data_IF_015908974468
#
_entry.id   IF_015908974468
#
_cell.length_a   1.000
_cell.length_b   1.000
_cell.length_c   1.000
_cell.angle_alpha   90.00
_cell.angle_beta   90.00
_cell.angle_gamma   90.00
#
_symmetry.space_group_name_H-M   'P 1'
#
loop_
_entity.id
_entity.type
_entity.pdbx_description
1 polymer ?
#
# COMPACT_ATOMS: atom_id res chain seq x y z
N UNK A 1 -6.78 -29.94 -25.27
CA UNK A 1 -6.52 -28.22 -25.47
C UNK A 1 -6.11 -27.96 -24.06
N UNK A 2 -4.68 -28.08 -24.02
CA UNK A 2 -3.70 -27.34 -22.97
C UNK A 2 -3.72 -25.76 -22.75
N UNK A 3 -4.53 -25.41 -22.58
CA UNK A 3 -4.26 -23.71 -22.27
C UNK A 3 -3.24 -23.65 -21.81
N UNK A 4 -2.02 -22.60 -22.24
CA UNK A 4 -0.65 -22.22 -22.04
C UNK A 4 -1.09 -21.32 -20.18
N UNK A 5 -0.82 -21.54 -19.15
CA UNK A 5 -1.16 -20.57 -17.79
C UNK A 5 -0.74 -19.51 -18.45
N UNK A 6 -1.51 -18.45 -18.16
CA UNK A 6 -1.29 -17.04 -18.06
C UNK A 6 0.27 -16.86 -17.23
N UNK A 7 0.71 -16.35 -17.27
CA UNK A 7 1.83 -15.79 -16.56
C UNK A 7 1.18 -14.17 -15.33
N UNK A 8 1.86 -14.76 -13.95
CA UNK A 8 0.89 -13.85 -13.39
C UNK A 8 1.64 -12.48 -13.44
N UNK A 9 2.34 -12.18 -14.01
CA UNK A 9 2.96 -10.67 -14.48
C UNK A 9 1.59 -10.09 -15.69
N UNK A 10 1.24 -10.77 -16.65
CA UNK A 10 0.16 -10.65 -17.45
C UNK A 10 -1.20 -10.08 -17.19
N UNK A 11 -1.67 -11.45 -16.34
CA UNK A 11 -2.69 -11.16 -15.26
C UNK A 11 -2.76 -10.06 -14.33
N UNK A 12 -1.47 -9.49 -13.74
CA UNK A 12 -1.51 -8.58 -12.74
C UNK A 12 -3.08 -7.43 -12.97
N UNK A 13 -2.39 -6.64 -14.62
CA UNK A 13 -3.17 -5.48 -14.48
C UNK A 13 -4.51 -5.65 -14.50
N UNK A 14 -4.82 -7.13 -14.95
CA UNK A 14 -6.47 -7.03 -14.23
C UNK A 14 -7.11 -7.16 -13.04
N UNK A 15 -6.27 -7.92 -12.12
CA UNK A 15 -6.03 -7.92 -10.66
C UNK A 15 -6.02 -6.46 -9.85
N UNK A 16 -5.38 -5.90 -10.31
CA UNK A 16 -4.96 -4.26 -9.60
C UNK A 16 -6.22 -3.67 -10.50
N UNK A 17 -6.57 -3.53 -11.15
CA UNK A 17 -7.86 -2.88 -12.09
C UNK A 17 -9.07 -3.45 -11.33
N UNK A 18 -9.09 -4.64 -10.95
CA UNK A 18 -10.45 -4.74 -9.66
C UNK A 18 -10.17 -4.48 -8.48
N UNK A 19 -8.58 -4.57 -7.72
CA UNK A 19 -8.64 -3.96 -6.62
C UNK A 19 -8.93 -2.19 -6.88
N UNK A 20 -8.04 -1.96 -7.49
CA UNK A 20 -8.47 -0.04 -7.80
C UNK A 20 -10.30 0.27 -7.38
N UNK A 21 -10.84 -1.12 -8.21
CA UNK A 21 -12.76 -0.28 -8.04
C UNK A 21 -13.03 -0.78 -6.98
N UNK A 22 -12.34 -1.79 -6.32
CA UNK A 22 -13.38 -1.99 -4.84
C UNK A 22 -12.80 -0.99 -3.72
N UNK A 23 -11.52 -0.37 -3.61
CA UNK A 23 -11.31 0.74 -3.05
C UNK A 23 -11.75 1.60 -3.53
N UNK A 24 -12.09 1.83 -4.56
CA UNK A 24 -12.42 3.16 -5.31
C UNK A 24 -11.81 4.53 -4.71
N UNK A 25 -12.24 5.84 -4.72
CA UNK A 25 -11.78 7.03 -4.37
C UNK A 25 -11.85 6.98 -2.82
N UNK A 26 -11.57 6.20 -1.67
CA UNK A 26 -11.58 6.49 -0.49
C UNK A 26 -10.33 6.83 0.14
N UNK A 27 -10.54 7.82 1.01
CA UNK A 27 -9.48 8.01 1.61
C UNK A 27 -9.61 7.83 3.58
N UNK A 28 -8.99 7.80 4.28
CA UNK A 28 -8.57 7.19 6.11
C UNK A 28 -9.68 8.22 6.82
N UNK A 29 -10.11 9.66 6.01
CA UNK A 29 -10.91 10.43 6.54
C UNK A 29 -12.25 11.17 4.99
N UNK A 30 -13.20 11.25 5.31
CA UNK A 30 -13.62 12.08 4.19
C UNK A 30 -13.56 13.78 3.73
N UNK A 31 -12.04 13.74 3.53
CA UNK A 31 -11.56 15.12 3.43
C UNK A 31 -10.19 14.57 2.97
N UNK A 32 -9.58 15.64 2.04
CA UNK A 32 -8.41 15.53 1.54
C UNK A 32 -7.25 15.52 3.38
N UNK A 33 -6.89 14.57 3.99
CA UNK A 33 -5.73 14.36 4.98
C UNK A 33 -4.68 15.09 4.92
N UNK A 34 -3.86 15.24 3.65
CA UNK A 34 -2.91 16.13 3.38
C UNK A 34 -2.94 17.35 4.01
N UNK A 35 -3.73 17.99 4.08
CA UNK A 35 -4.16 19.31 4.31
C UNK A 35 -3.35 19.13 6.04
N UNK A 36 -3.78 18.11 6.97
CA UNK A 36 -3.79 17.87 8.27
C UNK A 36 -1.93 18.22 8.79
N UNK A 37 -1.50 17.66 7.52
CA UNK A 37 -0.37 17.34 8.00
C UNK A 37 1.18 18.32 6.65
N UNK A 38 0.24 19.02 5.66
CA UNK A 38 1.23 19.49 4.97
C UNK A 38 1.56 18.56 4.09
N UNK A 39 0.97 17.36 3.45
CA UNK A 39 1.33 16.57 2.80
C UNK A 39 2.37 15.52 3.34
N UNK A 40 2.72 15.59 4.33
CA UNK A 40 4.17 14.84 4.35
C UNK A 40 4.21 13.96 3.81
N UNK A 41 3.31 12.67 3.90
CA UNK A 41 3.65 11.16 3.08
C UNK A 41 4.02 11.81 1.69
N UNK A 42 4.17 12.51 1.02
CA UNK A 42 3.97 13.07 -0.06
C UNK A 42 4.98 14.16 -0.48
N UNK A 43 6.02 14.40 0.55
CA UNK A 43 7.37 15.32 0.05
C UNK A 43 7.89 14.95 -1.08
N UNK A 44 8.04 14.07 -1.24
CA UNK A 44 9.40 13.35 -2.23
C UNK A 44 10.70 13.61 -1.66
N UNK A 45 11.78 12.62 -2.53
CA UNK A 45 12.88 12.75 -2.11
C UNK A 45 13.69 11.98 -3.32
N UNK A 46 14.80 11.61 -2.75
CA UNK A 46 15.57 10.45 -4.11
C UNK A 46 15.32 9.42 -3.49
N UNK A 47 15.27 9.34 -2.16
CA UNK A 47 15.11 7.96 -1.28
C UNK A 47 13.72 7.60 -0.93
N UNK A 48 12.76 8.85 -1.23
CA UNK A 48 11.31 8.81 -0.08
C UNK A 48 10.28 7.83 -1.33
N UNK A 49 9.86 6.81 -1.37
CA UNK A 49 8.80 6.24 -1.99
C UNK A 49 8.22 5.14 -1.23
N UNK A 50 7.83 4.39 -1.78
CA UNK A 50 6.69 3.40 -1.37
C UNK A 50 7.06 1.73 -2.06
N UNK A 51 7.28 0.46 -1.38
CA UNK A 51 6.82 -0.24 -1.30
C UNK A 51 5.96 -1.02 -2.69
N UNK A 52 6.08 -1.23 -3.42
CA UNK A 52 5.16 -1.71 -4.28
C UNK A 52 4.51 -3.08 -4.20
N UNK A 53 3.44 -3.42 -4.39
CA UNK A 53 2.73 -4.68 -3.97
C UNK A 53 3.11 -5.51 -4.97
N UNK A 54 3.31 -6.93 -5.09
CA UNK A 54 3.81 -7.79 -6.23
C UNK A 54 3.15 -7.40 -7.49
N UNK A 55 3.88 -7.51 -8.44
CA UNK A 55 3.46 -7.00 -9.78
C UNK A 55 2.68 -5.68 -9.93
N UNK A 56 2.90 -5.18 -8.42
CA UNK A 56 1.81 -3.39 -9.16
C UNK A 56 2.42 -2.80 -9.85
N UNK A 57 3.72 -2.91 -10.68
CA UNK A 57 4.57 -1.89 -11.81
C UNK A 57 4.35 -2.49 -13.04
N UNK A 58 3.63 -3.34 -13.45
CA UNK A 58 2.63 -3.69 -14.25
C UNK A 58 1.21 -3.04 -14.47
N UNK A 59 0.86 -2.64 -13.46
CA UNK A 59 -0.61 -1.85 -13.67
C UNK A 59 -0.48 -0.15 -14.19
N UNK A 60 0.93 0.15 -13.53
CA UNK A 60 1.17 1.59 -13.48
C UNK A 60 1.56 2.56 -15.10
N UNK A 61 1.03 1.94 -16.23
CA UNK A 61 1.09 2.19 -17.24
C UNK A 61 1.29 3.48 -17.56
N UNK A 62 0.53 4.54 -16.59
CA UNK A 62 0.33 6.36 -16.50
C UNK A 62 1.30 6.69 -15.60
N UNK A 63 1.67 6.01 -14.60
CA UNK A 63 2.86 6.24 -13.31
C UNK A 63 4.32 6.98 -14.08
N UNK A 64 4.27 7.51 -15.12
CA UNK A 64 5.17 7.67 -15.63
C UNK A 64 6.57 8.50 -14.89
N UNK A 65 6.05 9.23 -13.77
CA UNK A 65 6.54 10.39 -12.80
C UNK A 65 7.13 9.45 -11.59
N UNK A 66 6.85 8.19 -11.73
CA UNK A 66 7.51 7.24 -10.64
C UNK A 66 9.17 6.49 -11.52
N UNK A 67 9.66 6.66 -10.74
CA UNK A 67 11.13 6.08 -11.05
C UNK A 67 11.05 4.02 -9.86
N UNK A 68 11.06 2.92 -11.02
CA UNK A 68 10.71 1.98 -10.27
C UNK A 68 12.29 1.53 -9.66
N UNK A 69 12.45 0.94 -8.36
CA UNK A 69 13.72 0.53 -8.31
C UNK A 69 13.73 -0.93 -7.42
N UNK A 70 14.66 -1.28 -7.29
CA UNK A 70 14.76 -2.51 -6.29
C UNK A 70 15.04 -2.38 -4.90
N UNK A 71 14.22 -2.76 -3.41
CA UNK A 71 14.70 -2.65 -2.79
C UNK A 71 14.98 -3.83 -1.88
N UNK A 72 15.55 -4.26 -0.78
CA UNK A 72 15.48 -5.34 0.55
C UNK A 72 14.44 -5.39 1.48
N UNK A 73 13.20 -6.56 1.55
CA UNK A 73 12.32 -6.47 2.84
C UNK A 73 12.60 -7.96 2.74
N UNK A 74 13.36 -7.88 4.75
CA UNK A 74 14.17 -9.45 4.21
C UNK A 74 15.12 -9.89 3.66
N UNK A 75 14.36 -10.89 3.08
CA UNK A 75 15.40 -11.93 2.50
C UNK A 75 14.48 -11.46 1.02
N UNK A 76 13.62 -10.85 0.79
CA UNK A 76 12.86 -10.76 -0.45
C UNK A 76 13.26 -9.64 -1.39
N UNK A 77 13.54 -9.89 -2.48
CA UNK A 77 13.90 -8.48 -3.54
C UNK A 77 12.18 -8.00 -3.86
N UNK A 78 11.65 -6.49 -3.08
CA UNK A 78 10.55 -5.83 -3.81
C UNK A 78 11.07 -4.76 -4.75
N UNK A 79 9.88 -4.48 -5.70
CA UNK A 79 10.04 -3.39 -6.41
C UNK A 79 9.66 -2.27 -4.89
N UNK A 80 9.95 -0.73 -5.60
CA UNK A 80 10.34 -0.02 -4.85
C UNK A 80 10.11 1.71 -5.49
N UNK A 81 8.89 2.21 -5.84
CA UNK A 81 8.38 3.30 -6.34
C UNK A 81 9.14 4.54 -5.60
N UNK A 82 10.02 5.15 -6.48
CA UNK A 82 10.56 6.75 -5.63
C UNK A 82 9.72 7.67 -6.99
N UNK A 83 9.17 8.50 -5.79
CA UNK A 83 8.03 9.25 -5.78
C UNK A 83 8.85 10.97 -5.79
N UNK A 84 8.51 12.27 -6.80
CA UNK A 84 8.92 12.99 -6.68
C UNK A 84 8.48 13.93 -6.05
N UNK A 85 7.21 13.62 -5.17
CA UNK A 85 6.40 14.42 -4.36
C UNK A 85 4.73 14.96 -4.67
N UNK A 86 5.15 14.95 -6.13
CA UNK A 86 3.61 15.21 -6.56
C UNK A 86 3.10 14.16 -7.53
N UNK A 87 2.48 13.90 -7.27
CA UNK A 87 1.09 12.96 -8.29
C UNK A 87 -0.17 13.32 -8.13
N UNK A 88 -0.91 12.83 -9.50
CA UNK A 88 -2.31 13.26 -9.43
C UNK A 88 -2.71 11.79 -8.86
N UNK A 89 -3.88 12.54 -8.06
CA UNK A 89 -4.39 10.84 -7.34
C UNK A 89 -4.97 9.55 -7.75
N UNK A 90 -5.50 10.06 -9.20
CA UNK A 90 -5.72 9.30 -10.18
C UNK A 90 -5.11 8.20 -10.30
N UNK A 91 -3.94 8.56 -9.78
CA UNK A 91 -2.61 7.84 -10.53
C UNK A 91 -1.75 6.76 -9.65
N UNK A 92 -2.26 7.24 -8.39
CA UNK A 92 -1.43 7.30 -6.90
C UNK A 92 -1.74 5.23 -6.91
N UNK A 93 -0.26 5.00 -6.18
CA UNK A 93 -0.15 3.73 -5.77
C UNK A 93 -1.15 2.91 -5.41
N UNK A 94 -1.38 1.90 -5.04
CA UNK A 94 -2.77 1.18 -3.78
C UNK A 94 -2.05 1.41 -2.45
N UNK A 95 -0.51 0.96 -2.35
CA UNK A 95 0.18 1.19 -1.08
C UNK A 95 0.03 2.52 -0.75
N UNK A 96 -0.01 4.09 -1.93
CA UNK A 96 0.28 4.92 -1.18
C UNK A 96 -1.41 5.21 -0.88
N UNK A 97 -2.71 4.50 -1.91
CA UNK A 97 -3.59 5.12 -1.23
C UNK A 97 -3.99 4.68 0.23
N UNK A 98 -3.62 3.34 0.31
CA UNK A 98 -3.87 2.59 1.97
C UNK A 98 -3.57 3.57 3.53
N UNK A 99 -1.84 4.15 2.69
CA UNK A 99 -1.40 4.96 3.84
C UNK A 99 -1.71 6.05 4.56
N UNK A 100 -1.87 6.35 5.97
CA UNK A 100 -0.90 6.05 6.59
C UNK A 100 -1.39 4.54 7.60
N UNK A 101 -1.97 3.29 7.16
CA UNK A 101 -2.47 2.13 7.02
C UNK A 101 -1.62 0.91 6.24
N UNK A 102 -1.65 0.16 6.50
CA UNK A 102 -1.01 -1.34 5.68
C UNK A 102 -1.50 -2.42 6.22
N UNK A 103 -1.99 -2.85 4.97
CA UNK A 103 -2.44 -4.74 4.96
C UNK A 103 -1.31 -5.62 5.45
N UNK A 104 -1.77 -6.21 6.45
CA UNK A 104 -1.22 -7.29 7.04
C UNK A 104 -2.06 -8.88 6.69
N UNK A 105 -1.36 -10.13 6.80
CA UNK A 105 -2.02 -11.27 6.94
C UNK A 105 -2.13 -11.57 8.65
N UNK A 106 -3.40 -11.90 8.65
CA UNK A 106 -3.61 -12.13 10.02
C UNK A 106 -4.49 -13.07 10.24
N UNK A 107 -4.14 -14.63 10.94
CA UNK A 107 -5.32 -15.73 10.53
C UNK A 107 -6.18 -15.67 9.68
N UNK A 108 -5.37 -16.20 8.56
CA UNK A 108 -5.40 -16.29 7.07
C UNK A 108 -6.38 -15.25 6.27
N UNK A 109 -6.53 -13.96 7.19
CA UNK A 109 -7.55 -12.82 6.31
C UNK A 109 -6.40 -11.64 6.14
N UNK A 110 -7.14 -10.58 5.51
CA UNK A 110 -6.41 -9.42 5.16
C UNK A 110 -6.79 -8.59 6.42
N UNK A 111 -6.06 -7.48 7.08
CA UNK A 111 -6.18 -7.37 8.12
C UNK A 111 -5.84 -5.57 7.86
N UNK A 112 -6.11 -4.20 8.20
CA UNK A 112 -5.72 -2.96 7.73
C UNK A 112 -5.04 -2.50 8.60
N UNK A 113 -4.10 -1.95 9.41
CA UNK A 113 -3.61 -1.83 10.65
C UNK A 113 -2.67 -0.40 10.33
N UNK A 114 -2.79 0.49 11.19
CA UNK A 114 -1.55 1.70 11.64
C UNK A 114 -0.31 0.86 10.42
N UNK A 115 0.20 1.76 9.91
CA UNK A 115 1.56 1.44 9.95
C UNK A 115 2.43 2.37 10.55
N UNK A 116 3.29 1.94 11.42
CA UNK A 116 4.52 2.20 12.23
C UNK A 116 5.10 3.14 11.64
N UNK A 117 5.35 3.05 10.13
CA UNK A 117 6.51 4.23 9.65
C UNK A 117 5.53 5.92 9.86
N UNK A 118 4.07 5.87 9.92
CA UNK A 118 3.80 6.98 9.77
C UNK A 118 3.23 7.16 11.05
N UNK A 119 3.52 6.91 12.57
CA UNK A 119 3.53 7.20 13.94
C UNK A 119 3.59 8.62 14.22
N UNK A 120 4.92 8.80 13.78
CA UNK A 120 5.63 10.30 14.21
C UNK A 120 5.05 11.38 13.66
N UNK A 121 4.38 11.46 12.51
CA UNK A 121 4.44 12.73 11.81
C UNK A 121 2.84 12.31 11.31
N UNK A 122 2.01 11.36 11.38
CA UNK A 122 0.75 11.44 10.82
C UNK A 122 -0.35 11.83 11.48
N UNK A 123 -1.21 12.98 11.99
CA UNK A 123 -2.00 12.93 12.80
C UNK A 123 -3.11 11.67 13.12
N UNK A 124 -3.63 10.96 11.80
CA UNK A 124 -4.60 10.53 11.86
C UNK A 124 -4.10 8.83 12.88
N UNK A 125 -3.04 9.04 12.83
CA UNK A 125 -2.95 7.91 13.52
C UNK A 125 -2.88 7.61 15.39
N UNK A 126 -2.95 8.89 15.41
CA UNK A 126 -3.56 9.54 17.10
C UNK A 126 -4.76 8.89 17.84
N UNK A 127 -4.89 9.36 18.76
CA UNK A 127 -6.13 8.75 19.07
C UNK A 127 -7.44 8.98 18.88
N UNK A 128 -7.01 10.78 19.10
CA UNK A 128 -8.10 11.20 19.00
C UNK A 128 -8.58 11.70 17.50
N UNK A 129 -7.99 11.03 16.67
CA UNK A 129 -8.40 10.81 15.19
C UNK A 129 -9.24 9.53 14.89
N UNK A 130 -9.89 9.25 16.10
CA UNK A 130 -10.50 7.57 15.99
C UNK A 130 -11.48 7.98 15.50
N UNK A 131 -12.19 9.01 15.99
CA UNK A 131 -13.99 8.91 15.64
C UNK A 131 -13.94 9.61 14.02
N UNK A 132 -13.05 9.87 13.38
CA UNK A 132 -13.20 11.26 12.38
C UNK A 132 -12.70 9.37 10.90
N UNK A 133 -12.22 8.70 11.59
CA UNK A 133 -11.77 7.72 10.41
C UNK A 133 -13.12 7.22 9.51
N UNK A 134 -13.05 7.15 7.99
CA UNK A 134 -14.33 6.66 7.37
C UNK A 134 -13.94 4.93 8.00
N UNK A 135 -15.23 4.17 8.25
CA UNK A 135 -15.12 3.08 8.70
C UNK A 135 -15.09 2.16 7.47
N UNK A 136 -15.92 2.92 6.37
CA UNK A 136 -15.83 2.00 4.78
C UNK A 136 -14.50 1.94 4.20
N UNK A 137 -13.35 3.12 4.75
CA UNK A 137 -11.79 2.66 4.18
C UNK A 137 -11.37 1.25 4.20
N UNK A 138 -11.13 1.27 5.84
CA UNK A 138 -10.65 -0.09 6.23
C UNK A 138 -11.03 -1.22 5.59
N UNK A 139 -12.54 -1.15 5.31
CA UNK A 139 -13.03 -2.38 4.99
C UNK A 139 -13.04 -2.64 3.12
N UNK A 140 -13.19 -1.75 2.68
CA UNK A 140 -12.81 -1.67 1.25
C UNK A 140 -11.13 -1.49 0.96
N UNK A 141 -10.29 -1.46 1.04
CA UNK A 141 -8.85 -1.68 1.51
C UNK A 141 -8.92 -2.97 1.71
N UNK A 142 -9.46 -3.82 2.67
CA UNK A 142 -9.03 -5.32 2.95
C UNK A 142 -9.43 -5.79 1.42
N UNK A 143 -11.29 -5.61 1.25
CA UNK A 143 -11.66 -6.21 0.24
C UNK A 143 -10.48 -5.96 -1.42
N UNK A 144 -9.59 -4.90 -1.26
CA UNK A 144 -8.95 -4.25 -2.48
C UNK A 144 -7.28 -5.50 -2.55
N UNK A 145 -7.21 -5.24 -1.36
CA UNK A 145 -5.72 -6.32 -0.98
C UNK A 145 -6.05 -8.02 -0.77
N UNK A 146 -7.57 -8.18 -0.69
CA UNK A 146 -8.07 -9.61 -0.69
C UNK A 146 -7.81 -10.14 -2.18
N UNK A 147 -8.77 -9.02 -2.92
CA UNK A 147 -8.23 -9.39 -3.75
C UNK A 147 -7.39 -9.51 -5.24
N UNK A 148 -6.16 -9.06 -4.19
CA UNK A 148 -4.66 -9.43 -5.29
C UNK A 148 -3.96 -10.48 -4.63
N UNK A 149 -5.12 -11.38 -3.39
CA UNK A 149 -4.43 -12.71 -2.98
C UNK A 149 -4.39 -14.27 -4.24
N UNK A 150 -5.14 -13.78 -4.95
CA UNK A 150 -5.02 -14.57 -6.49
C UNK A 150 -3.65 -14.70 -7.27
N UNK A 151 -3.04 -13.48 -6.77
CA UNK A 151 -1.66 -13.45 -7.81
C UNK A 151 -0.45 -14.52 -7.15
N UNK A 152 0.32 -15.09 -7.43
CA UNK A 152 1.29 -16.58 -6.79
C UNK A 152 2.44 -15.21 -5.98
N UNK A 153 2.37 -15.44 -4.73
CA UNK A 153 3.16 -15.04 -3.87
C UNK A 153 2.64 -13.95 -3.00
N UNK A 154 1.48 -13.07 -3.31
CA UNK A 154 0.73 -12.24 -2.74
C UNK A 154 0.71 -12.70 -1.32
N UNK A 155 0.64 -13.79 -0.80
CA UNK A 155 0.53 -13.68 0.64
C UNK A 155 1.66 -13.91 1.57
N UNK A 156 2.63 -14.85 0.82
CA UNK A 156 3.87 -14.83 1.57
C UNK A 156 4.55 -13.35 1.57
N UNK A 157 4.48 -12.29 0.23
CA UNK A 157 4.60 -10.80 0.55
C UNK A 157 4.18 -10.17 1.74
N UNK A 158 2.32 -10.48 1.68
CA UNK A 158 2.05 -9.99 3.22
C UNK A 158 2.52 -10.69 4.27
N UNK A 159 3.20 -11.79 4.06
CA UNK A 159 3.61 -11.91 6.26
C UNK A 159 4.93 -11.69 6.13
N UNK A 160 5.63 -11.23 5.14
CA UNK A 160 7.08 -10.57 4.79
C UNK A 160 7.02 -9.33 5.38
N UNK A 161 6.06 -8.81 4.55
CA UNK A 161 5.83 -7.00 5.09
C UNK A 161 5.31 -6.68 6.35
N UNK A 162 4.29 -7.69 6.63
CA UNK A 162 3.46 -8.15 8.39
C UNK A 162 5.10 -7.73 9.38
N UNK A 163 6.16 -8.63 8.77
CA UNK A 163 6.88 -9.07 10.03
C UNK A 163 8.22 -7.60 9.64
N UNK A 164 8.51 -7.11 8.68
CA UNK A 164 8.86 -5.94 8.65
C UNK A 164 8.07 -4.96 8.93
N UNK A 165 7.09 -4.77 9.22
CA UNK A 165 6.52 -3.68 10.03
C UNK A 165 6.42 -3.52 11.45
N UNK A 166 6.39 -4.92 11.86
CA UNK A 166 6.95 -5.43 13.22
C UNK A 166 8.36 -4.82 14.02
N UNK A 167 9.27 -5.37 13.16
CA UNK A 167 10.68 -5.10 13.33
C UNK A 167 10.57 -3.82 13.48
N UNK A 168 10.39 -2.69 12.74
CA UNK A 168 10.52 -1.45 12.43
C UNK A 168 9.65 -0.69 13.55
N UNK A 169 8.28 -1.22 14.04
CA UNK A 169 7.71 -1.28 15.52
C UNK A 169 8.49 -1.22 16.55
N UNK A 170 9.45 -2.21 16.79
CA UNK A 170 10.08 -2.97 17.76
C UNK A 170 11.20 -1.99 17.85
N UNK A 171 11.73 -1.64 16.70
CA UNK A 171 13.54 -0.70 16.57
C UNK A 171 12.64 0.64 17.22
N UNK A 172 11.54 1.38 16.70
CA UNK A 172 11.29 2.69 17.43
C UNK A 172 10.63 3.03 18.57
N UNK A 173 10.25 1.81 19.30
CA UNK A 173 9.30 1.78 20.61
C UNK A 173 7.73 1.92 20.30
N UNK A 174 7.87 1.70 18.99
CA UNK A 174 6.01 1.87 19.40
C UNK A 174 5.52 0.06 18.70
N UNK A 175 4.84 -0.22 20.03
CA UNK A 175 4.23 -1.30 20.53
C UNK A 175 3.12 -1.39 20.93
#
# INVERSE_FOLDING_TARGET
MTGCPIKAEEAAPFFYRRAYRLFGGRTPIPADCGRLCSSKCCQGGEEDGMILFPFEERALVRARFLTITRKRMGTRQVAFAVCPGQCDRAHRLLSCRLYPFAPILKEGRVRIVPDPRAAYFCPLLKKEAKPYLDNAFSSSAAQAVESLRALPGFDAFLLDYGYMLKEYAAFTGEV
#
